data_IF_888902570786
#
_entry.id   IF_888902570786
#
_cell.length_a   1.000
_cell.length_b   1.000
_cell.length_c   1.000
_cell.angle_alpha   90.00
_cell.angle_beta   90.00
_cell.angle_gamma   90.00
#
_symmetry.space_group_name_H-M   'P 1'
#
loop_
_entity.id
_entity.type
_entity.pdbx_description
1 polymer ?
2 non-polymer ?
3 non-polymer ?
4 non-polymer ?
5 water ?
#
# COMPACT_ATOMS: atom_id res chain seq x y z
N UNK A 1 -2.77 -22.58 3.21
CA UNK A 1 -1.98 -21.36 3.05
C UNK A 1 -0.61 -21.50 3.69
N UNK A 2 0.35 -20.71 3.20
CA UNK A 2 1.71 -20.78 3.73
C UNK A 2 1.84 -19.95 5.00
N UNK A 3 1.16 -18.80 5.06
CA UNK A 3 1.09 -18.03 6.30
C UNK A 3 0.32 -18.79 7.37
N UNK A 4 0.77 -18.69 8.61
CA UNK A 4 -0.07 -19.09 9.73
C UNK A 4 -1.11 -18.01 10.01
N UNK A 5 -2.24 -18.42 10.60
CA UNK A 5 -3.35 -17.51 10.91
C UNK A 5 -2.90 -16.28 11.69
N UNK A 6 -2.11 -16.52 12.73
CA UNK A 6 -1.65 -15.44 13.59
C UNK A 6 -0.83 -14.43 12.78
N UNK A 7 -0.01 -14.96 11.86
CA UNK A 7 0.81 -14.12 10.98
C UNK A 7 -0.05 -13.25 10.06
N UNK A 8 -1.05 -13.86 9.43
CA UNK A 8 -1.95 -13.15 8.54
C UNK A 8 -2.72 -12.07 9.30
N UNK A 9 -3.01 -12.34 10.56
CA UNK A 9 -3.74 -11.40 11.38
C UNK A 9 -2.90 -10.16 11.70
N UNK A 10 -1.65 -10.39 12.10
CA UNK A 10 -0.71 -9.29 12.32
C UNK A 10 -0.51 -8.47 11.05
N UNK A 11 -0.33 -9.14 9.92
CA UNK A 11 -0.17 -8.44 8.66
C UNK A 11 -1.39 -7.61 8.31
N UNK A 12 -2.57 -8.20 8.51
CA UNK A 12 -3.82 -7.51 8.27
C UNK A 12 -3.91 -6.24 9.11
N UNK A 13 -3.60 -6.37 10.41
CA UNK A 13 -3.65 -5.24 11.34
C UNK A 13 -2.62 -4.15 11.01
N UNK A 14 -1.41 -4.59 10.68
CA UNK A 14 -0.36 -3.67 10.22
C UNK A 14 -0.82 -2.90 8.99
N UNK A 15 -1.38 -3.61 8.02
CA UNK A 15 -1.94 -2.97 6.84
C UNK A 15 -3.04 -1.98 7.18
N UNK A 16 -3.93 -2.38 8.07
CA UNK A 16 -5.07 -1.57 8.45
C UNK A 16 -4.63 -0.27 9.12
N UNK A 17 -3.70 -0.38 10.06
CA UNK A 17 -3.25 0.77 10.83
C UNK A 17 -2.52 1.77 9.93
N UNK A 18 -1.63 1.27 9.08
CA UNK A 18 -0.88 2.11 8.16
C UNK A 18 -1.82 2.82 7.19
N UNK A 19 -2.84 2.09 6.74
CA UNK A 19 -3.85 2.65 5.84
C UNK A 19 -4.61 3.79 6.50
N UNK A 20 -4.98 3.59 7.76
CA UNK A 20 -5.71 4.64 8.48
C UNK A 20 -4.87 5.90 8.61
N UNK A 21 -3.58 5.74 8.90
CA UNK A 21 -2.69 6.90 9.00
C UNK A 21 -2.58 7.64 7.67
N UNK A 22 -2.32 6.88 6.60
CA UNK A 22 -2.17 7.45 5.27
C UNK A 22 -3.45 8.08 4.74
N UNK A 23 -4.58 7.40 4.97
CA UNK A 23 -5.86 7.89 4.46
C UNK A 23 -6.29 9.12 5.23
N UNK A 24 -6.06 9.11 6.54
CA UNK A 24 -6.31 10.32 7.33
C UNK A 24 -5.51 11.51 6.79
N UNK A 25 -4.24 11.25 6.45
CA UNK A 25 -3.38 12.30 5.88
C UNK A 25 -3.97 12.86 4.58
N UNK A 26 -4.47 11.99 3.71
CA UNK A 26 -5.13 12.42 2.48
C UNK A 26 -6.38 13.28 2.72
N UNK A 27 -7.20 12.87 3.68
CA UNK A 27 -8.43 13.60 3.98
C UNK A 27 -8.12 14.98 4.56
N UNK A 28 -7.24 15.01 5.56
CA UNK A 28 -6.96 16.25 6.30
C UNK A 28 -6.19 17.28 5.46
N UNK A 29 -5.48 16.82 4.44
CA UNK A 29 -4.79 17.75 3.53
C UNK A 29 -5.67 18.13 2.34
N UNK A 30 -6.86 17.54 2.24
CA UNK A 30 -7.72 17.75 1.09
C UNK A 30 -7.27 17.01 -0.17
N UNK A 31 -6.43 16.00 -0.01
CA UNK A 31 -6.04 15.18 -1.14
C UNK A 31 -7.25 14.45 -1.68
N UNK A 32 -8.11 14.00 -0.76
CA UNK A 32 -9.34 13.28 -1.10
C UNK A 32 -10.49 13.72 -0.19
N UNK A 33 -11.73 13.48 -0.63
CA UNK A 33 -12.90 13.73 0.18
C UNK A 33 -13.84 12.54 0.00
N UNK A 34 -14.36 12.01 1.09
CA UNK A 34 -15.36 10.97 0.98
C UNK A 34 -16.76 11.58 0.81
N UNK A 35 -17.62 10.87 0.09
CA UNK A 35 -18.98 11.35 -0.07
C UNK A 35 -19.98 10.40 0.61
N UNK A 36 -19.53 9.18 0.83
CA UNK A 36 -20.27 8.19 1.58
C UNK A 36 -20.41 8.63 3.05
N UNK A 37 -21.62 8.59 3.58
CA UNK A 37 -21.86 8.96 4.99
C UNK A 37 -22.72 7.95 5.76
N UNK A 38 -23.34 7.01 5.05
CA UNK A 38 -24.20 6.02 5.69
C UNK A 38 -23.41 4.89 6.36
N UNK A 39 -22.12 4.80 6.07
CA UNK A 39 -21.32 3.74 6.66
C UNK A 39 -20.59 4.26 7.89
N UNK A 40 -20.33 3.35 8.85
CA UNK A 40 -19.48 3.69 10.00
C UNK A 40 -18.09 4.06 9.52
N UNK A 41 -17.50 5.10 10.09
CA UNK A 41 -16.12 5.47 9.83
C UNK A 41 -15.20 5.02 10.96
N UNK A 42 -13.96 4.67 10.61
CA UNK A 42 -12.93 4.47 11.60
C UNK A 42 -11.95 5.60 11.36
N UNK A 43 -11.74 6.44 12.37
CA UNK A 43 -10.98 7.67 12.20
C UNK A 43 -11.55 8.46 10.99
N UNK A 44 -10.72 8.75 10.00
CA UNK A 44 -11.22 9.49 8.83
C UNK A 44 -11.65 8.61 7.64
N UNK A 45 -11.74 7.31 7.85
CA UNK A 45 -12.01 6.38 6.76
C UNK A 45 -13.28 5.56 6.99
N UNK A 46 -14.01 5.26 5.91
CA UNK A 46 -15.08 4.27 5.99
C UNK A 46 -14.50 2.96 6.49
N UNK A 47 -15.23 2.24 7.33
CA UNK A 47 -14.72 1.07 8.01
C UNK A 47 -14.11 0.03 7.06
N UNK A 48 -14.63 -0.03 5.84
CA UNK A 48 -14.19 -1.06 4.91
C UNK A 48 -12.84 -0.75 4.24
N UNK A 49 -12.43 0.52 4.31
CA UNK A 49 -11.15 0.91 3.74
C UNK A 49 -9.98 0.22 4.44
N UNK A 50 -9.91 0.31 5.79
CA UNK A 50 -8.82 -0.44 6.44
C UNK A 50 -8.94 -1.96 6.26
N UNK A 51 -10.17 -2.48 6.13
CA UNK A 51 -10.32 -3.92 5.90
C UNK A 51 -9.73 -4.30 4.55
N UNK A 52 -10.07 -3.55 3.51
CA UNK A 52 -9.53 -3.77 2.17
C UNK A 52 -8.00 -3.76 2.13
N UNK A 53 -7.38 -2.72 2.70
CA UNK A 53 -5.93 -2.64 2.68
C UNK A 53 -5.26 -3.71 3.55
N UNK A 54 -5.82 -4.00 4.71
CA UNK A 54 -5.31 -5.07 5.55
C UNK A 54 -5.41 -6.42 4.86
N UNK A 55 -6.54 -6.64 4.21
CA UNK A 55 -6.74 -7.86 3.43
C UNK A 55 -5.71 -7.93 2.32
N UNK A 56 -5.50 -6.80 1.62
CA UNK A 56 -4.51 -6.76 0.55
C UNK A 56 -3.09 -7.03 1.04
N UNK A 57 -2.79 -6.59 2.27
CA UNK A 57 -1.47 -6.79 2.85
C UNK A 57 -1.19 -8.27 3.10
N UNK A 58 -2.10 -8.93 3.78
CA UNK A 58 -1.95 -10.35 4.08
C UNK A 58 -1.97 -11.15 2.79
N UNK A 59 -2.82 -10.73 1.85
CA UNK A 59 -2.97 -11.43 0.58
C UNK A 59 -1.71 -11.42 -0.28
N UNK A 60 -1.06 -10.25 -0.35
CA UNK A 60 0.16 -10.08 -1.13
C UNK A 60 1.35 -10.80 -0.50
N UNK A 61 1.36 -10.85 0.83
CA UNK A 61 2.38 -11.58 1.57
C UNK A 61 2.23 -13.08 1.30
N UNK A 62 0.99 -13.54 1.35
CA UNK A 62 0.67 -14.92 1.02
C UNK A 62 1.10 -15.22 -0.42
N UNK A 63 0.68 -14.36 -1.35
CA UNK A 63 1.01 -14.54 -2.78
C UNK A 63 2.52 -14.76 -3.01
N UNK A 64 3.35 -13.93 -2.38
CA UNK A 64 4.80 -14.06 -2.51
C UNK A 64 5.31 -15.47 -2.15
N UNK A 65 4.70 -16.08 -1.14
CA UNK A 65 5.13 -17.38 -0.65
C UNK A 65 4.77 -18.51 -1.62
N UNK A 66 3.97 -18.21 -2.64
CA UNK A 66 3.68 -19.15 -3.71
C UNK A 66 4.50 -18.87 -4.96
N UNK A 67 5.35 -17.85 -4.88
CA UNK A 67 6.20 -17.48 -6.01
C UNK A 67 7.57 -18.08 -5.74
N UNK A 68 8.42 -18.20 -6.77
CA UNK A 68 9.66 -18.96 -6.57
C UNK A 68 10.59 -18.38 -5.51
N UNK A 69 11.26 -19.27 -4.78
CA UNK A 69 12.39 -18.91 -3.92
C UNK A 69 12.18 -17.75 -2.93
N UNK A 70 11.22 -17.89 -1.99
CA UNK A 70 11.07 -16.89 -0.91
C UNK A 70 12.39 -16.78 -0.16
N UNK A 71 12.85 -15.57 0.13
CA UNK A 71 14.18 -15.40 0.71
C UNK A 71 14.16 -15.68 2.21
N UNK A 72 15.03 -16.57 2.67
CA UNK A 72 15.03 -16.94 4.07
C UNK A 72 15.91 -16.02 4.93
N UNK A 73 16.69 -15.17 4.29
CA UNK A 73 17.52 -14.23 5.03
C UNK A 73 16.82 -12.91 5.45
N UNK A 74 15.55 -12.76 5.08
CA UNK A 74 14.82 -11.51 5.35
C UNK A 74 14.72 -11.24 6.87
N UNK A 75 14.98 -9.98 7.26
CA UNK A 75 15.01 -9.61 8.68
C UNK A 75 13.93 -8.61 9.10
N UNK A 76 13.65 -8.56 10.41
CA UNK A 76 12.72 -7.58 10.97
C UNK A 76 13.18 -6.16 10.65
N UNK A 77 14.50 -5.98 10.66
CA UNK A 77 15.10 -4.68 10.35
C UNK A 77 14.74 -4.23 8.94
N UNK A 78 14.88 -5.15 7.98
CA UNK A 78 14.49 -4.86 6.60
C UNK A 78 12.99 -4.55 6.49
N UNK A 79 12.19 -5.32 7.20
CA UNK A 79 10.74 -5.17 7.15
C UNK A 79 10.28 -3.84 7.75
N UNK A 80 10.84 -3.48 8.89
CA UNK A 80 10.56 -2.19 9.50
C UNK A 80 10.95 -1.06 8.55
N UNK A 81 12.09 -1.20 7.91
CA UNK A 81 12.54 -0.21 6.94
C UNK A 81 11.58 -0.06 5.76
N UNK A 82 11.06 -1.17 5.25
CA UNK A 82 10.14 -1.12 4.12
C UNK A 82 8.80 -0.52 4.48
N UNK A 83 8.28 -0.86 5.65
CA UNK A 83 7.03 -0.29 6.13
C UNK A 83 7.18 1.22 6.29
N UNK A 84 8.30 1.64 6.87
CA UNK A 84 8.57 3.06 7.06
C UNK A 84 8.61 3.78 5.71
N UNK A 85 9.28 3.15 4.74
CA UNK A 85 9.37 3.72 3.40
C UNK A 85 7.98 3.89 2.76
N UNK A 86 7.15 2.87 2.89
CA UNK A 86 5.81 2.92 2.30
C UNK A 86 4.93 3.95 2.99
N UNK A 87 4.96 3.97 4.32
CA UNK A 87 4.21 4.97 5.09
C UNK A 87 4.72 6.40 4.82
N UNK A 88 6.05 6.57 4.84
CA UNK A 88 6.67 7.85 4.53
C UNK A 88 6.24 8.35 3.15
N UNK A 89 6.26 7.47 2.16
CA UNK A 89 5.86 7.86 0.81
C UNK A 89 4.37 8.22 0.77
N UNK A 90 3.55 7.40 1.44
CA UNK A 90 2.10 7.60 1.52
C UNK A 90 1.79 9.01 2.07
N UNK A 91 2.35 9.35 3.23
CA UNK A 91 2.04 10.64 3.83
C UNK A 91 2.63 11.78 3.02
N UNK A 92 3.73 11.50 2.31
CA UNK A 92 4.33 12.54 1.45
C UNK A 92 3.38 12.93 0.31
N UNK A 93 2.64 11.96 -0.24
CA UNK A 93 1.67 12.26 -1.29
C UNK A 93 0.58 13.20 -0.79
N UNK A 94 0.19 13.05 0.48
CA UNK A 94 -0.75 14.01 1.08
C UNK A 94 -0.14 15.40 1.12
N UNK A 95 1.14 15.49 1.47
CA UNK A 95 1.77 16.80 1.61
C UNK A 95 1.98 17.53 0.27
N UNK A 96 2.20 16.79 -0.81
CA UNK A 96 2.55 17.42 -2.08
C UNK A 96 1.48 17.31 -3.17
N UNK A 97 0.32 16.77 -2.82
CA UNK A 97 -0.74 16.46 -3.77
C UNK A 97 -1.20 17.64 -4.63
N UNK A 98 -1.05 18.86 -4.12
CA UNK A 98 -1.51 20.04 -4.85
C UNK A 98 -0.46 20.59 -5.82
N UNK A 99 0.71 19.97 -5.84
CA UNK A 99 1.80 20.44 -6.71
C UNK A 99 1.59 19.87 -8.09
N UNK A 100 2.31 20.39 -9.10
CA UNK A 100 2.19 19.85 -10.46
C UNK A 100 2.44 18.35 -10.56
N UNK A 101 1.67 17.71 -11.42
CA UNK A 101 1.60 16.25 -11.51
C UNK A 101 2.92 15.56 -11.87
N UNK A 102 3.71 16.18 -12.74
CA UNK A 102 4.95 15.54 -13.16
C UNK A 102 5.97 15.39 -12.02
N UNK A 103 6.34 16.50 -11.35
CA UNK A 103 7.33 16.33 -10.26
C UNK A 103 6.78 15.47 -9.14
N UNK A 104 5.48 15.56 -8.85
CA UNK A 104 4.87 14.77 -7.79
C UNK A 104 4.95 13.28 -8.11
N UNK A 105 4.49 12.90 -9.29
CA UNK A 105 4.48 11.49 -9.68
C UNK A 105 5.90 10.93 -9.80
N UNK A 106 6.80 11.73 -10.37
CA UNK A 106 8.21 11.36 -10.47
C UNK A 106 8.83 11.15 -9.09
N UNK A 107 8.46 12.00 -8.14
CA UNK A 107 9.01 11.86 -6.79
C UNK A 107 8.58 10.53 -6.19
N UNK A 108 7.32 10.17 -6.39
CA UNK A 108 6.82 8.94 -5.80
C UNK A 108 7.39 7.70 -6.51
N UNK A 109 7.59 7.82 -7.82
CA UNK A 109 8.24 6.75 -8.59
C UNK A 109 9.66 6.50 -8.09
N UNK A 110 10.35 7.59 -7.76
CA UNK A 110 11.70 7.53 -7.22
C UNK A 110 11.72 6.79 -5.89
N UNK A 111 10.79 7.13 -5.00
CA UNK A 111 10.70 6.45 -3.72
C UNK A 111 10.40 4.95 -3.88
N UNK A 112 9.47 4.64 -4.79
CA UNK A 112 9.10 3.27 -5.06
C UNK A 112 10.27 2.48 -5.61
N UNK A 113 11.00 3.10 -6.54
CA UNK A 113 12.16 2.44 -7.16
C UNK A 113 13.25 2.18 -6.12
N UNK A 114 13.58 3.19 -5.34
CA UNK A 114 14.60 3.03 -4.32
C UNK A 114 14.19 1.93 -3.32
N UNK A 115 12.93 1.92 -2.92
CA UNK A 115 12.41 0.90 -2.02
C UNK A 115 12.65 -0.51 -2.59
N UNK A 116 12.33 -0.70 -3.87
CA UNK A 116 12.60 -1.98 -4.51
C UNK A 116 14.10 -2.29 -4.57
N UNK A 117 14.91 -1.28 -4.92
CA UNK A 117 16.35 -1.46 -5.02
C UNK A 117 16.94 -1.96 -3.71
N UNK A 118 16.44 -1.43 -2.59
CA UNK A 118 17.00 -1.80 -1.30
C UNK A 118 16.48 -3.15 -0.81
N UNK A 119 15.21 -3.46 -1.11
CA UNK A 119 14.55 -4.58 -0.43
C UNK A 119 13.94 -5.65 -1.33
N UNK A 120 13.66 -5.30 -2.59
CA UNK A 120 12.84 -6.17 -3.43
C UNK A 120 13.62 -7.18 -4.26
N UNK A 121 12.94 -8.25 -4.67
CA UNK A 121 13.49 -9.17 -5.67
C UNK A 121 12.52 -9.25 -6.86
N UNK A 122 12.74 -10.19 -7.76
CA UNK A 122 11.88 -10.35 -8.93
C UNK A 122 10.42 -10.62 -8.58
N UNK A 123 10.16 -11.66 -7.79
CA UNK A 123 8.78 -11.97 -7.37
C UNK A 123 8.15 -10.84 -6.53
N UNK A 124 8.96 -10.16 -5.72
CA UNK A 124 8.49 -8.97 -5.01
C UNK A 124 7.99 -7.91 -5.96
N UNK A 125 8.80 -7.61 -6.98
CA UNK A 125 8.42 -6.66 -8.01
C UNK A 125 7.13 -7.09 -8.71
N UNK A 126 6.96 -8.41 -8.89
CA UNK A 126 5.76 -8.93 -9.54
C UNK A 126 4.51 -8.68 -8.70
N UNK A 127 4.64 -8.88 -7.39
CA UNK A 127 3.56 -8.57 -6.46
C UNK A 127 3.22 -7.08 -6.52
N UNK A 128 4.26 -6.25 -6.64
CA UNK A 128 4.08 -4.81 -6.79
C UNK A 128 3.29 -4.44 -8.03
N UNK A 129 3.62 -5.09 -9.14
CA UNK A 129 2.90 -4.84 -10.40
C UNK A 129 1.43 -5.21 -10.26
N UNK A 130 1.20 -6.35 -9.63
CA UNK A 130 -0.16 -6.86 -9.47
C UNK A 130 -1.06 -5.82 -8.76
N UNK A 131 -0.60 -5.32 -7.62
CA UNK A 131 -1.38 -4.31 -6.90
C UNK A 131 -1.28 -2.93 -7.54
N UNK A 132 -0.22 -2.65 -8.29
CA UNK A 132 -0.11 -1.34 -8.94
C UNK A 132 -1.15 -1.18 -10.05
N UNK A 133 -1.71 -2.31 -10.48
CA UNK A 133 -2.79 -2.32 -11.45
C UNK A 133 -4.12 -2.36 -10.72
N UNK A 134 -4.23 -3.30 -9.79
CA UNK A 134 -5.50 -3.58 -9.11
C UNK A 134 -5.92 -2.44 -8.17
N UNK A 135 -4.97 -1.92 -7.40
CA UNK A 135 -5.21 -0.80 -6.50
C UNK A 135 -5.89 0.38 -7.16
N UNK A 136 -5.21 1.00 -8.14
CA UNK A 136 -5.78 2.14 -8.87
C UNK A 136 -7.08 1.80 -9.61
N UNK A 137 -7.19 0.59 -10.14
CA UNK A 137 -8.41 0.18 -10.83
C UNK A 137 -9.63 0.21 -9.89
N UNK A 138 -9.45 -0.35 -8.70
CA UNK A 138 -10.49 -0.37 -7.67
C UNK A 138 -10.89 1.06 -7.29
N UNK A 139 -9.89 1.92 -7.09
CA UNK A 139 -10.14 3.32 -6.76
C UNK A 139 -10.88 4.08 -7.88
N UNK A 140 -10.50 3.81 -9.13
CA UNK A 140 -11.16 4.42 -10.27
C UNK A 140 -12.65 4.04 -10.26
N UNK A 141 -12.93 2.76 -10.05
CA UNK A 141 -14.31 2.27 -9.95
C UNK A 141 -15.10 2.96 -8.82
N UNK A 142 -14.48 3.05 -7.64
CA UNK A 142 -15.12 3.71 -6.51
C UNK A 142 -15.38 5.21 -6.76
N UNK A 143 -14.42 5.87 -7.39
CA UNK A 143 -14.60 7.28 -7.73
C UNK A 143 -15.71 7.42 -8.77
N UNK A 144 -15.71 6.53 -9.75
CA UNK A 144 -16.74 6.51 -10.78
C UNK A 144 -18.12 6.33 -10.14
N UNK A 145 -18.15 5.60 -9.04
CA UNK A 145 -19.38 5.36 -8.30
C UNK A 145 -19.76 6.50 -7.34
N UNK A 146 -18.92 7.54 -7.28
CA UNK A 146 -19.14 8.68 -6.41
C UNK A 146 -18.90 8.43 -4.93
N UNK A 147 -18.17 7.37 -4.61
CA UNK A 147 -17.89 7.01 -3.22
C UNK A 147 -16.94 8.02 -2.56
N UNK A 148 -15.95 8.48 -3.33
CA UNK A 148 -15.06 9.54 -2.90
C UNK A 148 -14.49 10.21 -4.13
N UNK A 149 -13.73 11.26 -3.94
CA UNK A 149 -13.12 11.97 -5.06
C UNK A 149 -11.73 12.45 -4.66
N UNK A 150 -10.86 12.60 -5.65
CA UNK A 150 -9.55 13.21 -5.46
C UNK A 150 -9.62 14.69 -5.75
N UNK A 151 -8.73 15.44 -5.09
CA UNK A 151 -8.48 16.83 -5.40
C UNK A 151 -8.27 16.99 -6.91
N UNK A 152 -8.79 18.10 -7.50
CA UNK A 152 -8.70 18.37 -8.94
C UNK A 152 -7.27 18.40 -9.48
N UNK A 153 -6.30 18.77 -8.65
CA UNK A 153 -4.91 18.77 -9.07
C UNK A 153 -4.26 17.41 -8.85
N UNK A 154 -5.08 16.41 -8.54
CA UNK A 154 -4.55 15.12 -8.11
C UNK A 154 -5.44 13.98 -8.59
N UNK A 155 -6.06 14.15 -9.76
CA UNK A 155 -7.04 13.17 -10.24
C UNK A 155 -6.85 12.77 -11.71
N UNK A 156 -5.64 12.97 -12.22
CA UNK A 156 -5.37 12.81 -13.64
C UNK A 156 -5.49 11.41 -14.21
N UNK A 157 -5.46 10.39 -13.35
CA UNK A 157 -5.54 9.02 -13.83
C UNK A 157 -6.97 8.50 -13.73
N UNK A 158 -7.79 8.89 -14.70
CA UNK A 158 -9.22 8.52 -14.71
C UNK A 158 -9.94 8.88 -13.42
N UNK A 159 -9.60 10.03 -12.84
CA UNK A 159 -10.24 10.47 -11.61
C UNK A 159 -9.44 10.21 -10.35
N UNK A 160 -8.39 9.39 -10.43
CA UNK A 160 -7.52 9.15 -9.27
C UNK A 160 -6.10 9.65 -9.50
N UNK A 161 -5.30 9.74 -8.44
CA UNK A 161 -3.97 10.31 -8.53
C UNK A 161 -3.00 9.35 -9.25
N UNK A 162 -2.26 9.87 -10.24
CA UNK A 162 -1.25 9.03 -10.89
C UNK A 162 -0.22 8.47 -9.91
N UNK A 163 0.01 9.14 -8.78
CA UNK A 163 0.99 8.63 -7.80
C UNK A 163 0.56 7.29 -7.17
N UNK A 164 -0.72 6.96 -7.30
CA UNK A 164 -1.20 5.69 -6.74
C UNK A 164 -0.47 4.50 -7.35
N UNK A 165 -0.09 4.61 -8.61
CA UNK A 165 0.60 3.50 -9.27
C UNK A 165 1.97 3.17 -8.61
N UNK A 166 2.89 4.15 -8.52
CA UNK A 166 4.12 3.77 -7.81
C UNK A 166 3.90 3.55 -6.31
N UNK A 167 2.93 4.24 -5.69
CA UNK A 167 2.63 4.00 -4.29
C UNK A 167 2.18 2.56 -4.00
N UNK A 168 1.17 2.08 -4.74
CA UNK A 168 0.77 0.67 -4.65
C UNK A 168 1.91 -0.30 -5.00
N UNK A 169 2.73 0.05 -5.99
CA UNK A 169 3.86 -0.80 -6.36
C UNK A 169 4.78 -1.00 -5.17
N UNK A 170 5.18 0.09 -4.52
CA UNK A 170 6.05 -0.01 -3.33
C UNK A 170 5.39 -0.83 -2.23
N UNK A 171 4.09 -0.60 -2.04
CA UNK A 171 3.29 -1.39 -1.10
C UNK A 171 3.37 -2.90 -1.39
N UNK A 172 3.17 -3.26 -2.65
CA UNK A 172 3.26 -4.66 -3.04
C UNK A 172 4.63 -5.30 -2.80
N UNK A 173 5.67 -4.53 -3.10
CA UNK A 173 7.05 -4.98 -2.84
C UNK A 173 7.28 -5.28 -1.36
N UNK A 174 6.83 -4.38 -0.50
CA UNK A 174 7.06 -4.53 0.92
C UNK A 174 6.18 -5.62 1.53
N UNK A 175 4.93 -5.73 1.08
CA UNK A 175 4.03 -6.79 1.56
C UNK A 175 4.59 -8.18 1.25
N UNK A 176 5.15 -8.33 0.06
CA UNK A 176 5.86 -9.54 -0.34
C UNK A 176 7.00 -9.85 0.63
N UNK A 177 7.81 -8.83 0.90
CA UNK A 177 8.90 -8.95 1.87
C UNK A 177 8.38 -9.37 3.23
N UNK A 178 7.23 -8.82 3.62
CA UNK A 178 6.64 -9.14 4.91
C UNK A 178 6.25 -10.62 5.02
N UNK A 179 5.78 -11.19 3.91
CA UNK A 179 5.45 -12.60 3.87
C UNK A 179 6.68 -13.45 3.98
N UNK A 180 7.75 -13.02 3.33
CA UNK A 180 9.04 -13.71 3.45
C UNK A 180 9.51 -13.66 4.90
N UNK A 181 9.32 -12.53 5.55
CA UNK A 181 9.76 -12.39 6.94
C UNK A 181 8.97 -13.30 7.87
N UNK A 182 7.66 -13.42 7.64
CA UNK A 182 6.78 -14.24 8.46
C UNK A 182 7.29 -15.68 8.56
N UNK A 183 7.75 -16.22 7.44
CA UNK A 183 8.38 -17.55 7.45
C UNK A 183 9.77 -17.48 8.09
N UNK A 184 10.60 -16.56 7.62
CA UNK A 184 12.01 -16.52 8.04
C UNK A 184 12.22 -16.34 9.54
N UNK A 185 11.27 -15.67 10.20
CA UNK A 185 11.43 -15.36 11.63
C UNK A 185 10.90 -16.43 12.56
N UNK A 186 10.30 -17.48 12.00
CA UNK A 186 9.85 -18.61 12.81
C UNK A 186 11.02 -19.23 13.57
N UNK A 187 10.73 -19.86 14.72
CA UNK A 187 11.79 -20.45 15.54
C UNK A 187 12.67 -21.39 14.74
N UNK A 188 13.98 -21.32 14.97
CA UNK A 188 14.95 -22.11 14.23
C UNK A 188 15.74 -22.99 15.19
N UNK A 189 16.43 -23.97 14.63
CA UNK A 189 17.29 -24.86 15.41
C UNK A 189 18.68 -24.23 15.58
X LIG B 1 3.32 -2.61 3.85
X LIG B 1 1.89 -1.60 4.90
X LIG B 1 1.40 -0.26 4.32
X LIG B 1 -0.01 -0.35 3.81
X LIG B 1 -0.72 0.93 3.38
X LIG B 1 -0.40 1.43 1.98
X LIG B 1 -1.34 1.04 0.85
X LIG B 1 -1.59 2.16 -0.16
X LIG B 1 -3.07 2.50 -0.38
X LIG B 1 -3.40 3.88 -0.95
X LIG B 1 -4.81 4.32 -0.64
X LIG B 1 -5.35 5.47 -1.44
X LIG B 1 -5.83 6.51 -0.45
X LIG B 1 -6.91 7.49 -0.96
X LIG B 1 -6.65 8.54 -1.45
X LIG B 1 -8.27 7.20 -0.65
X LIG B 1 -8.57 5.97 -0.01
X LIG B 1 -9.26 5.33 -1.16
X LIG B 1 -10.62 5.86 -0.77
X LIG B 1 -10.66 7.23 -1.16
X LIG B 1 -8.91 3.93 -1.19
X LIG B 1 -9.93 2.97 -1.54
X LIG B 1 -10.94 3.21 -1.04
X LIG B 1 -9.84 1.80 -2.42
X LIG B 1 -8.83 1.06 -1.67
X LIG B 1 -8.45 -0.11 -2.50
X LIG B 1 -7.59 -0.70 -3.54
X LIG B 1 -6.85 -1.79 -2.80
X LIG B 1 -6.99 -3.19 -2.39
X LIG B 1 -7.63 -3.93 -3.50
X LIG B 1 -7.45 -5.40 -3.32
X LIG B 1 -8.46 -6.02 -2.40
X LIG B 1 -8.22 -7.52 -2.33
X LIG B 1 -8.74 -8.22 -1.11
X LIG B 1 -7.94 -9.51 -0.90
X LIG B 1 -8.25 -10.55 -1.96
X LIG C 1 13.79 2.67 1.19
X LIG C 1 13.86 1.49 2.10
X LIG C 1 14.99 1.48 3.07
X LIG C 1 15.02 0.40 4.10
X LIG C 1 16.30 0.16 4.82
X LIG C 1 16.56 -1.22 5.33
X LIG C 1 17.90 -1.56 5.85
X LIG C 1 18.59 -2.76 5.29
X LIG C 1 19.84 -3.23 5.94
X LIG C 1 20.49 -4.43 5.33
X LIG D 1 8.08 2.59 -9.99
X LIG D 1 9.44 2.00 -10.28
X LIG D 1 9.79 0.62 -9.82
X LIG D 1 10.98 -0.04 -10.48
X LIG D 1 11.60 -1.26 -9.90
X LIG D 1 11.42 -2.56 -10.62
X LIG D 1 12.59 -3.45 -10.85
X LIG D 1 12.30 -4.87 -11.17
X LIG D 1 13.43 -5.75 -11.58
X LIG D 1 13.14 -7.20 -11.72
X LIG E 1 18.82 -7.48 -2.46
X LIG E 1 17.63 -7.33 -1.57
X LIG E 1 17.84 -7.78 -0.17
X LIG E 1 16.70 -7.87 0.77
X LIG E 1 16.63 -9.09 1.60
X LIG E 1 17.88 -9.89 1.71
X LIG E 1 18.11 -10.71 2.94
X LIG E 1 19.52 -10.78 3.43
X LIG E 1 19.78 -10.44 4.86
X LIG E 1 20.58 -9.23 5.23
X LIG F 1 4.85 4.91 11.08
X LIG F 1 4.09 6.14 11.47
X LIG F 1 3.64 6.24 12.87
X LIG F 1 3.54 7.60 13.49
X LIG F 1 2.26 8.38 13.41
X LIG F 1 1.87 9.09 14.65
X LIG F 1 1.01 10.31 14.56
X LIG F 1 1.12 11.31 15.67
X LIG F 1 -0.12 11.94 16.20
X LIG F 1 0.09 13.03 17.21
X LIG G 1 -6.20 10.11 -18.92
X LIG G 1 -5.12 9.07 -18.91
X LIG G 1 -3.85 9.43 -18.21
X LIG G 1 -2.90 8.33 -17.89
X LIG G 1 -1.78 8.62 -16.94
X LIG G 1 -0.89 7.48 -16.54
X LIG G 1 0.03 7.68 -15.38
X LIG G 1 0.87 6.51 -14.96
X LIG G 1 1.81 6.72 -13.82
X LIG G 1 3.12 5.99 -13.84
X LIG H 1 4.40 -16.33 15.21
X LIG H 1 4.08 -15.36 14.28
X LIG H 1 5.07 -17.57 14.60
X LIG H 1 4.20 -18.24 13.74
X LIG H 1 5.52 -18.51 15.70
X LIG H 1 6.38 -19.48 15.12
X LIG H 1 6.25 -17.79 16.83
X LIG H 1 6.46 -18.62 17.93
X LIG H 1 5.47 -16.57 17.25
X LIG H 1 5.30 -15.76 16.11
X LIG H 1 6.18 -15.75 18.28
X LIG H 1 7.40 -15.29 17.74
X LIG H 1 2.93 -14.60 14.58
X LIG H 1 3.32 -13.16 14.74
X LIG H 1 3.95 -12.68 13.46
X LIG H 1 4.74 -11.42 13.73
X LIG H 1 5.54 -11.02 12.52
X LIG H 1 4.63 -10.59 11.43
X LIG H 1 5.27 -9.45 10.67
X LIG H 1 5.86 -9.99 9.42
#
# INVERSE_FOLDING_TARGET
MRLRISEAVVLFLLGAVAALIGDHSHVVTGTTVYHTDAVPFVWSSPFWFPILVGAATASLAELRLHLPAPRDGVTARQALGGVAAVVGTYVTTALVHAFPVVPVTALVCAAAAITWCVLGDGPGAACGVVIAVIGPAVEIALVQLGVFAYHPDSDGLFGVAPFLAPLYFAFGVVAALLGELAVARRPQLGPPVCDTVSRGPGAGHHHHHH
LBR BR1 C33 CCA CBA CAA CA9 CA8 CA7 CA6 CA5 CA4 CA3 CA2 CA1 OA1 OG1 CG1 CG2 CG3 O3 OG2 CB1 OB1 CB2 CB3 CB4 CB5 CB6 CB7 CB8 CB9 CAB CBB CCB C35 C36
D10 C1 C2 C3 C4 C5 C6 C7 C8 C9 C10
D10 C1 C2 C3 C4 C5 C6 C7 C8 C9 C10
D10 C1 C2 C3 C4 C5 C6 C7 C8 C9 C10
D10 C1 C2 C3 C4 C5 C6 C7 C8 C9 C10
D10 C1 C2 C3 C4 C5 C6 C7 C8 C9 C10
BOG C1 O1 C2 O2 C3 O3 C4 O4 C5 O5 C6 O6 C1' C2' C3' C4' C5' C6' C7' C8'
#
